data_IF_192554310509
#
_entry.id   IF_192554310509
#
_cell.length_a   1.000
_cell.length_b   1.000
_cell.length_c   1.000
_cell.angle_alpha   90.00
_cell.angle_beta   90.00
_cell.angle_gamma   90.00
#
_symmetry.space_group_name_H-M   'P 1'
#
loop_
_entity.id
_entity.type
_entity.pdbx_description
1 polymer ?
#
# COMPACT_ATOMS: atom_id res chain seq x y z
N UNK A 1 -27.22 4.63 4.18
CA UNK A 1 -26.76 3.11 4.30
C UNK A 1 -26.74 2.40 5.29
N UNK A 2 -27.18 1.46 5.92
CA UNK A 2 -27.55 0.63 7.25
C UNK A 2 -25.90 0.53 7.71
N UNK A 3 -25.47 1.32 8.64
CA UNK A 3 -24.52 0.58 9.16
C UNK A 3 -24.49 -0.34 10.70
N UNK A 4 -23.75 -1.53 10.33
CA UNK A 4 -23.94 -2.83 10.94
C UNK A 4 -22.54 -2.83 11.78
N UNK A 5 -22.71 -2.87 12.92
CA UNK A 5 -21.66 -2.97 13.70
C UNK A 5 -21.56 -4.49 14.33
N UNK A 6 -20.61 -5.00 14.03
CA UNK A 6 -20.10 -6.19 14.30
C UNK A 6 -19.02 -6.56 15.57
N UNK A 7 -19.82 -6.30 17.16
CA UNK A 7 -19.10 -6.90 18.48
C UNK A 7 -19.17 -7.76 18.66
N UNK A 8 -19.86 -9.04 17.94
CA UNK A 8 -19.33 -10.24 18.41
C UNK A 8 -18.67 -11.31 17.79
N UNK A 9 -16.98 -11.01 18.15
CA UNK A 9 -16.47 -12.07 17.91
C UNK A 9 -15.16 -12.85 18.79
N UNK A 10 -14.24 -13.60 18.10
CA UNK A 10 -13.70 -14.88 19.25
C UNK A 10 -12.05 -14.22 18.62
N UNK A 11 -11.75 -13.37 20.11
CA UNK A 11 -9.71 -13.21 20.11
C UNK A 11 -9.46 -14.52 20.08
N UNK A 12 -8.55 -14.84 19.06
CA UNK A 12 -7.48 -16.10 18.83
C UNK A 12 -6.37 -15.65 20.41
N UNK A 13 -6.71 -16.46 21.87
CA UNK A 13 -5.62 -16.42 22.10
C UNK A 13 -4.45 -17.31 22.22
N UNK A 14 -3.36 -16.59 21.15
CA UNK A 14 -2.16 -17.28 21.14
C UNK A 14 -1.04 -16.73 21.66
N UNK A 15 -0.51 -17.43 21.91
CA UNK A 15 1.17 -16.88 22.85
C UNK A 15 1.96 -16.38 21.64
N UNK A 16 3.00 -15.22 22.04
CA UNK A 16 4.07 -14.64 21.02
C UNK A 16 3.65 -13.65 20.41
N UNK A 17 2.61 -13.23 20.86
CA UNK A 17 2.53 -11.09 21.36
C UNK A 17 3.55 -10.69 21.13
N UNK A 18 3.83 -9.34 20.43
CA UNK A 18 5.03 -9.13 20.04
C UNK A 18 5.15 -7.90 21.39
N UNK A 19 6.44 -7.82 21.64
CA UNK A 19 6.43 -6.36 22.94
C UNK A 19 6.34 -5.26 21.87
N UNK A 20 5.90 -3.95 22.30
CA UNK A 20 5.51 -2.62 21.79
C UNK A 20 6.90 -1.94 21.95
N UNK A 21 8.11 -2.52 21.48
CA UNK A 21 9.19 -2.00 21.44
C UNK A 21 9.76 -2.47 19.91
N UNK A 22 10.26 -1.01 19.08
CA UNK A 22 10.43 -0.64 17.51
C UNK A 22 12.12 -1.74 17.76
N UNK A 23 12.71 -2.47 17.32
CA UNK A 23 13.85 -2.94 17.28
C UNK A 23 14.24 -2.79 15.85
N UNK A 24 15.78 -2.46 15.59
CA UNK A 24 16.29 -2.51 14.72
C UNK A 24 16.81 -3.75 13.79
N UNK A 25 15.94 -3.85 12.98
CA UNK A 25 16.29 -4.93 11.94
C UNK A 25 17.41 -5.33 11.00
N UNK A 26 17.85 -6.75 11.17
CA UNK A 26 18.93 -6.57 10.13
C UNK A 26 18.24 -6.52 8.48
N UNK A 27 19.35 -5.76 7.70
CA UNK A 27 19.58 -5.27 6.79
C UNK A 27 19.21 -6.61 5.71
N UNK A 28 18.29 -7.19 4.93
CA UNK A 28 17.92 -7.79 4.42
C UNK A 28 19.37 -8.12 3.08
N UNK A 29 19.32 -8.67 2.25
CA UNK A 29 20.67 -8.95 1.45
C UNK A 29 19.30 -9.22 -0.42
N UNK A 30 18.31 -9.93 0.29
CA UNK A 30 17.07 -9.96 -1.20
C UNK A 30 15.74 -9.80 -0.60
N UNK A 31 15.25 -9.39 -1.44
CA UNK A 31 14.02 -8.66 -1.48
C UNK A 31 13.33 -9.60 -2.69
N UNK A 32 12.01 -9.49 -2.45
CA UNK A 32 11.06 -10.05 -3.91
C UNK A 32 9.81 -10.11 -3.75
N UNK A 33 9.05 -9.60 -4.86
CA UNK A 33 7.82 -8.98 -5.09
C UNK A 33 7.22 -10.28 -5.57
N UNK A 34 5.70 -10.76 -5.27
CA UNK A 34 4.79 -12.25 -5.53
C UNK A 34 3.76 -11.44 -6.37
N UNK A 35 3.91 -11.41 -7.98
CA UNK A 35 2.38 -10.84 -8.17
C UNK A 35 1.54 -11.80 -8.00
N UNK A 36 1.33 -13.33 -7.37
CA UNK A 36 0.39 -13.81 -7.16
C UNK A 36 -0.45 -13.13 -5.77
N UNK A 37 0.35 -12.22 -5.08
CA UNK A 37 -0.17 -11.64 -3.95
C UNK A 37 -1.45 -10.67 -4.40
N UNK A 38 -1.59 -10.25 -5.88
CA UNK A 38 -2.68 -9.25 -6.50
C UNK A 38 -3.37 -10.07 -7.00
N UNK A 39 -4.63 -9.64 -6.80
CA UNK A 39 -5.80 -10.69 -7.20
C UNK A 39 -5.79 -10.34 -8.44
N UNK A 40 -6.53 -10.73 -9.59
CA UNK A 40 -6.84 -10.94 -11.30
C UNK A 40 -6.29 -9.96 -12.04
N UNK A 41 -4.67 -10.08 -11.61
CA UNK A 41 -4.06 -9.36 -12.60
C UNK A 41 -3.08 -10.51 -13.63
N UNK A 42 -2.59 -10.10 -14.93
CA UNK A 42 -1.85 -10.87 -15.87
C UNK A 42 -0.56 -10.10 -15.80
N UNK A 43 0.14 -10.88 -14.96
CA UNK A 43 1.89 -9.93 -14.96
C UNK A 43 2.27 -9.85 -15.95
N UNK A 44 2.82 -9.23 -16.74
CA UNK A 44 3.63 -8.69 -18.12
C UNK A 44 5.21 -8.17 -17.29
N UNK A 45 6.21 -9.10 -17.37
CA UNK A 45 7.38 -8.52 -17.00
C UNK A 45 7.82 -6.98 -17.71
N UNK A 46 8.20 -6.58 -17.29
CA UNK A 46 9.10 -4.60 -17.64
C UNK A 46 10.96 -5.19 -17.61
N UNK A 47 11.28 -6.33 -16.86
CA UNK A 47 12.67 -6.54 -16.77
C UNK A 47 12.69 -7.63 -16.81
N UNK A 48 14.03 -8.49 -16.81
CA UNK A 48 15.04 -9.42 -17.17
C UNK A 48 16.15 -9.64 -16.24
N UNK A 49 16.28 -10.66 -16.03
CA UNK A 49 17.41 -10.91 -15.04
C UNK A 49 19.21 -10.41 -15.56
N UNK A 50 19.56 -9.87 -14.52
CA UNK A 50 20.75 -8.83 -15.01
C UNK A 50 20.39 -7.22 -14.07
N UNK A 51 19.26 -6.91 -15.05
CA UNK A 51 18.90 -5.59 -14.91
C UNK A 51 18.95 -4.64 -13.58
N UNK A 52 19.49 -3.31 -13.88
CA UNK A 52 19.87 -2.62 -12.43
C UNK A 52 18.45 -2.29 -12.21
N UNK A 53 18.24 -1.91 -11.07
CA UNK A 53 16.93 -1.35 -10.45
C UNK A 53 16.62 -0.54 -9.28
N UNK A 54 16.30 0.55 -9.17
CA UNK A 54 16.00 1.66 -7.99
C UNK A 54 14.40 1.34 -7.64
N UNK A 55 15.01 2.11 -6.26
CA UNK A 55 12.83 1.39 -5.38
C UNK A 55 12.31 2.48 -6.40
N UNK A 56 11.03 1.99 -6.35
CA UNK A 56 10.31 2.31 -7.51
C UNK A 56 10.45 2.45 -8.59
N UNK A 57 11.44 1.47 -9.49
CA UNK A 57 11.13 0.96 -10.95
C UNK A 57 10.47 -0.24 -11.16
N UNK A 58 9.29 -0.01 -11.77
CA UNK A 58 8.06 -0.76 -12.59
C UNK A 58 8.94 -2.00 -13.27
N UNK A 59 8.74 -3.43 -12.53
CA UNK A 59 8.99 -4.82 -12.22
C UNK A 59 8.07 -5.55 -13.46
N UNK A 60 6.49 -5.15 -13.19
CA UNK A 60 5.52 -5.35 -14.67
C UNK A 60 4.90 -4.90 -14.29
N UNK A 61 3.63 -4.90 -15.35
CA UNK A 61 2.61 -4.28 -15.18
C UNK A 61 1.47 -5.49 -15.90
N UNK A 62 -0.03 -5.06 -15.61
CA UNK A 62 -1.17 -5.90 -15.60
C UNK A 62 -1.60 -5.64 -17.41
N UNK A 63 -1.19 -7.31 -18.24
CA UNK A 63 -1.42 -7.27 -19.57
C UNK A 63 -3.02 -6.38 -19.77
N UNK A 64 -4.14 -6.76 -18.86
CA UNK A 64 -4.98 -5.54 -19.11
C UNK A 64 -5.33 -4.02 -18.68
N UNK A 65 -4.47 -3.86 -17.40
CA UNK A 65 -4.08 -2.35 -18.18
C UNK A 65 -2.84 -2.10 -17.59
N UNK A 66 -2.19 -1.86 -19.17
CA UNK A 66 -0.66 -1.43 -18.76
C UNK A 66 0.07 -0.29 -18.31
N UNK A 67 -0.92 0.50 -17.53
CA UNK A 67 -0.73 1.59 -16.92
C UNK A 67 -0.43 1.28 -15.59
N UNK A 68 -1.34 0.17 -15.28
CA UNK A 68 -0.63 0.03 -13.68
C UNK A 68 0.21 -1.28 -13.81
N UNK A 69 1.44 -0.53 -13.23
CA UNK A 69 2.51 -0.90 -12.12
C UNK A 69 2.90 -1.24 -11.31
N UNK A 70 4.22 -1.95 -10.77
CA UNK A 70 3.92 -2.86 -9.96
C UNK A 70 5.91 -2.20 -9.66
N UNK A 71 6.20 -1.42 -8.34
CA UNK A 71 7.41 -1.16 -8.65
C UNK A 71 8.48 -1.90 -7.94
N UNK A 72 9.82 -1.94 -7.69
CA UNK A 72 10.59 -2.38 -6.92
C UNK A 72 10.96 -2.30 -5.46
N UNK A 73 10.99 -3.21 -4.37
CA UNK A 73 10.67 -2.51 -2.91
C UNK A 73 12.18 -2.50 -2.73
N UNK A 74 13.09 -2.55 -3.22
CA UNK A 74 14.50 -2.18 -3.38
C UNK A 74 15.32 -1.51 -4.19
N UNK A 75 16.33 -1.34 -4.13
CA UNK A 75 17.16 -0.91 -5.24
C UNK A 75 18.57 -1.61 -5.23
N UNK A 76 18.85 -2.17 -6.39
CA UNK A 76 19.92 -3.20 -6.70
C UNK A 76 19.55 -4.06 -7.87
N UNK A 77 20.01 -5.36 -7.82
CA UNK A 77 20.05 -5.71 -9.53
C UNK A 77 18.92 -7.48 -9.28
N UNK A 78 18.05 -7.90 -10.39
CA UNK A 78 17.42 -8.63 -10.54
C UNK A 78 18.44 -10.07 -10.80
N UNK A 79 18.01 -10.60 -9.32
CA UNK A 79 18.86 -11.72 -9.61
C UNK A 79 18.40 -12.96 -10.27
N UNK A 80 16.78 -13.28 -10.04
CA UNK A 80 15.93 -14.16 -10.26
C UNK A 80 14.60 -14.30 -10.70
N UNK A 81 13.84 -14.17 -11.85
CA UNK A 81 12.57 -14.37 -12.39
C UNK A 81 12.13 -15.78 -12.19
N UNK A 82 11.70 -16.40 -11.00
CA UNK A 82 11.31 -17.51 -10.23
C UNK A 82 9.37 -17.98 -11.39
N UNK A 83 9.69 -18.63 -12.33
CA UNK A 83 8.66 -19.39 -12.78
C UNK A 83 8.08 -20.68 -12.43
N UNK A 84 6.70 -20.25 -12.19
CA UNK A 84 6.05 -21.96 -11.59
C UNK A 84 5.72 -22.59 -12.85
N UNK A 85 4.60 -23.44 -12.39
CA UNK A 85 3.67 -24.33 -13.56
C UNK A 85 2.97 -23.35 -14.75
N UNK A 86 3.50 -23.91 -15.73
CA UNK A 86 2.41 -23.02 -16.73
C UNK A 86 3.49 -21.68 -17.00
N UNK A 87 4.27 -21.19 -16.34
CA UNK A 87 4.98 -20.38 -16.70
C UNK A 87 4.28 -19.38 -16.13
N UNK A 88 3.59 -19.32 -14.74
CA UNK A 88 3.45 -18.45 -14.05
C UNK A 88 4.43 -17.74 -13.38
N UNK A 89 4.44 -16.31 -13.02
CA UNK A 89 5.76 -15.74 -12.10
C UNK A 89 5.48 -15.34 -10.86
N UNK A 90 6.27 -16.70 -10.37
CA UNK A 90 5.59 -16.83 -8.30
C UNK A 90 6.94 -15.71 -8.04
N UNK A 91 8.00 -15.49 -8.51
CA UNK A 91 8.81 -13.94 -7.60
C UNK A 91 9.76 -13.71 -8.52
N UNK A 92 9.75 -12.32 -8.56
CA UNK A 92 10.96 -11.64 -8.96
C UNK A 92 11.79 -11.17 -7.79
N UNK A 93 13.17 -11.65 -7.80
CA UNK A 93 14.15 -11.30 -6.63
C UNK A 93 14.85 -10.24 -7.02
N UNK A 94 14.93 -9.20 -6.14
CA UNK A 94 16.25 -8.12 -6.01
C UNK A 94 17.09 -8.25 -5.69
N UNK A 95 18.34 -8.87 -5.70
CA UNK A 95 19.39 -8.45 -4.69
C UNK A 95 19.44 -6.79 -4.73
N UNK A 96 19.71 -6.59 -2.97
CA UNK A 96 19.86 -5.27 -2.51
C UNK A 96 21.28 -4.98 -2.81
N UNK A 97 21.81 -3.59 -3.10
CA UNK A 97 22.78 -2.70 -3.31
C UNK A 97 22.89 -2.35 -1.95
N UNK A 98 24.12 -2.11 -1.42
CA UNK A 98 24.82 -1.58 0.01
C UNK A 98 24.59 -0.28 -0.21
N UNK A 99 24.34 0.71 -1.51
CA UNK A 99 23.59 1.96 -1.07
C UNK A 99 22.18 1.92 -1.70
N UNK A 100 21.02 2.32 -1.31
CA UNK A 100 19.64 2.56 -1.96
C UNK A 100 19.70 4.00 -3.06
N UNK A 101 19.06 3.69 -3.70
CA UNK A 101 18.45 4.61 -4.85
C UNK A 101 17.30 4.49 -4.74
N UNK A 102 16.38 5.70 -5.59
CA UNK A 102 15.29 5.45 -5.67
C UNK A 102 14.72 6.71 -6.66
N UNK A 103 13.81 5.85 -7.59
CA UNK A 103 13.51 6.82 -8.78
C UNK A 103 12.61 8.25 -8.29
N UNK A 104 12.79 9.34 -8.35
CA UNK A 104 12.32 10.56 -8.38
C UNK A 104 11.22 11.26 -9.22
N UNK A 105 10.21 11.35 -8.00
CA UNK A 105 9.01 11.37 -9.32
C UNK A 105 8.59 13.10 -8.62
N UNK A 106 7.46 13.50 -9.50
CA UNK A 106 7.19 14.94 -8.90
C UNK A 106 6.72 14.99 -7.67
N UNK A 107 6.97 15.62 -6.59
CA UNK A 107 6.94 16.01 -5.15
C UNK A 107 5.60 17.10 -5.35
N UNK A 108 5.06 16.69 -4.20
CA UNK A 108 4.00 17.90 -4.37
C UNK A 108 3.66 18.53 -2.56
N UNK A 109 3.79 19.78 -1.97
CA UNK A 109 3.79 19.81 -0.76
C UNK A 109 2.23 20.10 -0.39
N UNK A 110 1.72 20.09 1.07
CA UNK A 110 0.60 19.52 1.59
C UNK A 110 -0.02 20.56 0.66
N UNK A 111 0.08 22.04 0.74
CA UNK A 111 -0.74 23.03 0.27
C UNK A 111 -1.24 22.90 -1.20
N UNK A 112 -0.17 22.46 -2.17
CA UNK A 112 -0.46 22.22 -3.56
C UNK A 112 -1.77 20.83 -3.93
N UNK A 113 -1.67 19.97 -2.76
CA UNK A 113 -2.29 18.51 -2.89
C UNK A 113 -3.72 18.81 -2.99
N UNK A 114 -4.28 20.14 -2.35
CA UNK A 114 -5.49 20.90 -2.33
C UNK A 114 -6.40 21.47 -3.39
N UNK A 115 -5.26 21.57 -4.50
CA UNK A 115 -5.54 22.17 -5.88
C UNK A 115 -5.35 21.07 -7.49
N UNK A 116 -4.50 20.08 -6.85
CA UNK A 116 -4.72 19.06 -7.51
C UNK A 116 -6.27 18.49 -8.10
N UNK A 117 -5.94 18.35 -9.42
CA UNK A 117 -7.47 17.20 -10.25
C UNK A 117 -7.07 15.84 -9.64
N UNK A 118 -8.35 14.86 -9.44
CA UNK A 118 -8.30 13.70 -9.43
C UNK A 118 -7.13 13.08 -10.73
N UNK A 119 -7.69 13.00 -11.93
CA UNK A 119 -6.77 12.11 -13.04
C UNK A 119 -5.18 13.31 -12.89
N UNK A 120 -4.77 14.28 -11.93
CA UNK A 120 -3.61 14.38 -11.83
C UNK A 120 -2.93 13.28 -10.76
N UNK A 121 -3.71 13.57 -9.45
CA UNK A 121 -3.61 12.28 -8.34
C UNK A 121 -3.32 11.01 -9.25
N UNK A 122 -4.39 10.28 -9.71
CA UNK A 122 -3.94 8.64 -10.71
C UNK A 122 -2.91 8.69 -11.16
N UNK A 123 -2.71 10.17 -12.07
CA UNK A 123 -1.59 9.73 -13.15
C UNK A 123 -0.38 9.69 -12.01
N UNK A 124 -0.03 10.44 -10.83
CA UNK A 124 0.74 10.48 -10.51
C UNK A 124 0.82 9.10 -9.22
N UNK A 125 -0.03 8.62 -9.14
CA UNK A 125 -0.39 7.62 -8.74
C UNK A 125 0.11 5.96 -9.01
N UNK A 126 -0.11 6.13 -10.47
CA UNK A 126 -0.01 5.12 -11.14
C UNK A 126 1.75 5.46 -12.15
N UNK A 127 2.20 6.25 -11.79
CA UNK A 127 3.43 6.75 -12.30
C UNK A 127 4.35 6.60 -11.47
N UNK A 128 3.92 6.45 -10.01
CA UNK A 128 4.52 6.04 -8.85
C UNK A 128 4.59 4.67 -8.55
N UNK A 129 3.57 3.69 -9.29
CA UNK A 129 3.76 2.49 -9.50
C UNK A 129 2.73 1.85 -7.88
N UNK A 130 2.08 2.92 -7.25
CA UNK A 130 1.35 2.82 -5.99
C UNK A 130 -0.19 2.64 -6.08
N UNK A 131 -0.43 2.96 -6.80
CA UNK A 131 -1.77 2.87 -7.44
C UNK A 131 -2.59 1.08 -7.21
N UNK A 132 -2.03 -0.01 -7.12
CA UNK A 132 -1.63 -1.09 -7.49
C UNK A 132 -2.06 -1.78 -6.00
N UNK A 133 -1.68 -0.69 -4.75
CA UNK A 133 -2.15 -0.97 -3.52
C UNK A 133 -3.38 -0.86 -3.12
N UNK A 134 -4.19 0.17 -3.95
CA UNK A 134 -5.68 0.12 -3.66
C UNK A 134 -6.66 -0.98 -4.21
N UNK A 135 -7.73 -1.46 -3.24
CA UNK A 135 -8.03 -2.43 -3.49
C UNK A 135 -9.79 -2.43 -3.17
N UNK A 136 -10.52 -2.62 -4.54
CA UNK A 136 -11.60 -2.30 -4.62
C UNK A 136 -12.38 -3.70 -3.85
N UNK A 137 -13.10 -3.33 -2.91
CA UNK A 137 -14.50 -4.07 -2.60
C UNK A 137 -15.70 -4.38 -3.24
N UNK A 138 -15.84 -5.88 -2.96
CA UNK A 138 -15.98 -7.07 -2.54
C UNK A 138 -15.06 -8.02 -3.09
N UNK A 139 -14.83 -7.72 -4.46
CA UNK A 139 -13.84 -8.20 -5.08
C UNK A 139 -12.42 -8.81 -4.57
N UNK A 140 -11.99 -7.90 -3.84
CA UNK A 140 -10.43 -7.76 -3.16
C UNK A 140 -9.28 -7.68 -4.39
N UNK A 141 -9.88 -6.75 -5.76
CA UNK A 141 -8.78 -6.61 -6.80
C UNK A 141 -8.29 -5.15 -6.70
N UNK A 142 -7.64 -4.67 -7.78
CA UNK A 142 -7.12 -3.66 -8.41
C UNK A 142 -8.15 -2.97 -8.89
N UNK A 143 -8.11 -1.83 -8.28
CA UNK A 143 -9.87 -1.16 -8.65
C UNK A 143 -9.08 -0.48 -10.20
N UNK A 144 -10.10 -0.43 -11.60
CA UNK A 144 -10.03 0.68 -12.77
C UNK A 144 -9.81 2.35 -12.11
N UNK A 145 -8.18 2.43 -12.29
CA UNK A 145 -8.42 4.04 -12.55
C UNK A 145 -8.99 4.66 -12.80
N UNK A 146 -9.47 4.67 -13.82
CA UNK A 146 -10.98 6.03 -14.20
C UNK A 146 -12.37 5.23 -13.59
N UNK A 147 -12.08 4.48 -12.78
CA UNK A 147 -13.96 4.58 -12.33
C UNK A 147 -13.18 5.19 -10.90
N UNK A 148 -14.32 6.32 -10.76
CA UNK A 148 -14.66 6.31 -9.49
C UNK A 148 -15.18 5.63 -8.58
N UNK A 149 -14.62 5.64 -7.14
CA UNK A 149 -15.23 4.71 -6.11
C UNK A 149 -15.87 5.35 -5.30
N UNK A 150 -17.25 4.96 -5.00
CA UNK A 150 -18.50 5.59 -4.06
C UNK A 150 -17.80 6.12 -2.60
N UNK A 151 -17.00 5.34 -2.23
CA UNK A 151 -16.27 5.36 -0.80
C UNK A 151 -14.96 4.85 -0.69
N UNK A 152 -14.09 5.42 0.20
CA UNK A 152 -12.50 5.06 0.65
C UNK A 152 -12.40 4.30 2.10
N UNK A 153 -12.07 3.21 2.17
CA UNK A 153 -12.16 2.81 3.52
C UNK A 153 -10.44 2.73 4.27
N UNK A 154 -10.00 3.25 5.17
CA UNK A 154 -9.08 3.13 6.03
C UNK A 154 -8.78 2.27 7.13
N UNK A 155 -8.15 0.77 6.72
CA UNK A 155 -8.07 0.52 8.11
C UNK A 155 -6.97 0.78 9.12
N UNK A 156 -7.15 1.17 10.30
CA UNK A 156 -6.56 1.94 10.81
C UNK A 156 -6.57 0.94 12.42
N UNK A 157 -6.85 -0.34 12.34
CA UNK A 157 -6.71 -1.36 12.94
C UNK A 157 -6.15 -2.59 12.15
N UNK A 158 -5.87 -3.85 13.19
CA UNK A 158 -6.24 -5.17 12.94
C UNK A 158 -6.08 -5.89 13.87
N UNK A 159 -7.07 -6.70 13.87
CA UNK A 159 -7.91 -7.25 14.68
C UNK A 159 -7.16 -8.77 15.16
N UNK A 160 -5.98 -9.02 13.88
CA UNK A 160 -4.98 -10.46 14.35
C UNK A 160 -4.52 -10.47 15.30
N UNK A 161 -4.04 -11.76 15.52
CA UNK A 161 -4.12 -12.27 17.45
C UNK A 161 -2.86 -11.77 17.54
N UNK A 162 -1.46 -11.49 16.73
CA UNK A 162 0.19 -11.27 16.44
C UNK A 162 0.16 -10.03 15.48
N UNK A 163 -1.01 -9.38 15.04
CA UNK A 163 -0.85 -7.92 14.60
C UNK A 163 0.72 -6.91 15.41
N UNK A 164 0.73 -6.01 14.41
CA UNK A 164 1.65 -4.81 14.86
C UNK A 164 0.59 -4.18 15.29
N UNK A 165 1.53 -3.30 16.64
CA UNK A 165 0.60 -1.91 17.24
C UNK A 165 0.36 -1.00 16.42
N UNK A 166 -0.44 -0.74 15.73
CA UNK A 166 -0.48 0.44 15.14
C UNK A 166 -0.29 1.74 15.39
N UNK A 167 -0.89 1.72 16.54
CA UNK A 167 -0.65 3.02 17.67
C UNK A 167 1.14 3.37 17.45
N UNK A 168 1.98 2.22 17.80
CA UNK A 168 3.35 2.25 17.83
C UNK A 168 3.74 2.58 16.29
N UNK A 169 3.44 2.09 15.07
CA UNK A 169 3.84 2.21 14.06
C UNK A 169 3.41 3.39 13.22
N UNK A 170 2.50 4.17 13.60
CA UNK A 170 1.80 5.07 13.35
C UNK A 170 2.21 6.54 14.17
N UNK A 171 3.16 6.50 15.05
CA UNK A 171 3.79 7.70 15.78
C UNK A 171 4.33 8.36 15.48
N UNK A 172 4.12 9.58 15.70
CA UNK A 172 4.68 11.22 15.10
C UNK A 172 4.30 10.87 13.30
N UNK A 173 3.24 10.18 12.84
CA UNK A 173 2.76 9.90 10.84
C UNK A 173 1.90 11.01 11.22
N UNK A 174 1.57 12.02 11.51
CA UNK A 174 0.22 12.61 11.68
C UNK A 174 0.09 13.60 10.28
N UNK A 175 1.51 14.36 10.03
CA UNK A 175 1.31 15.30 8.71
C UNK A 175 1.64 14.26 6.91
N UNK A 176 2.43 12.97 6.97
CA UNK A 176 2.14 12.37 6.36
C UNK A 176 0.97 11.58 5.75
N UNK A 177 0.39 11.41 7.29
CA UNK A 177 -0.98 10.11 6.83
C UNK A 177 -2.06 11.37 6.39
N UNK A 178 -2.18 12.73 6.96
CA UNK A 178 -3.28 13.62 6.91
C UNK A 178 -2.94 13.81 5.08
N UNK A 179 -1.65 13.96 4.89
CA UNK A 179 -1.33 14.29 3.35
C UNK A 179 -1.73 13.13 2.61
N UNK A 180 -1.83 11.91 3.14
CA UNK A 180 -2.82 11.02 2.45
C UNK A 180 -3.96 10.75 2.26
N UNK A 181 -4.56 11.53 3.90
CA UNK A 181 -6.22 10.97 3.28
C UNK A 181 -6.62 12.65 2.56
N UNK A 182 -5.75 13.95 2.25
CA UNK A 182 -6.04 15.20 1.84
C UNK A 182 -6.28 14.28 0.24
N UNK A 183 -5.50 13.26 -0.39
CA UNK A 183 -5.39 12.89 -1.71
C UNK A 183 -6.26 12.07 -1.61
N UNK A 184 -6.77 11.21 -0.46
CA UNK A 184 -7.90 10.36 -0.85
C UNK A 184 -9.41 10.67 -0.96
N UNK A 185 -9.56 12.01 -0.51
CA UNK A 185 -10.54 12.76 -0.46
C UNK A 185 -11.01 12.96 -1.72
N UNK A 186 -9.71 13.37 -2.74
CA UNK A 186 -9.94 13.43 -4.53
C UNK A 186 -10.36 12.83 -5.02
N UNK A 187 -9.95 11.35 -4.59
CA UNK A 187 -10.32 10.05 -5.35
C UNK A 187 -11.72 9.96 -5.34
N UNK A 188 -12.15 10.31 -4.77
CA UNK A 188 -13.97 9.70 -4.37
C UNK A 188 -14.73 10.92 -4.02
N UNK A 189 -15.83 10.98 -4.64
CA UNK A 189 -16.76 11.64 -4.50
C UNK A 189 -18.12 11.66 -3.35
N UNK A 190 -17.72 10.89 -2.59
CA UNK A 190 -18.05 9.84 -1.25
C UNK A 190 -17.27 10.34 -0.18
N UNK A 191 -17.25 9.61 1.12
CA UNK A 191 -16.72 9.61 2.07
C UNK A 191 -15.30 8.76 2.42
N UNK A 192 -14.59 9.73 3.19
CA UNK A 192 -13.22 8.61 3.47
C UNK A 192 -13.69 8.20 4.93
N UNK A 193 -13.66 6.57 5.15
CA UNK A 193 -13.78 6.77 6.22
C UNK A 193 -12.78 5.89 7.01
N UNK A 194 -12.33 5.97 8.17
CA UNK A 194 -11.03 5.33 8.82
C UNK A 194 -11.60 4.50 10.41
N UNK A 195 -11.38 3.50 10.23
CA UNK A 195 -11.54 2.66 11.33
C UNK A 195 -10.52 2.50 12.06
N UNK A 196 -10.43 2.61 13.23
CA UNK A 196 -9.62 2.43 14.48
C UNK A 196 -10.08 1.72 15.70
N UNK A 197 -9.25 1.25 16.64
CA UNK A 197 -9.47 0.69 17.85
C UNK A 197 -10.36 1.38 18.72
N UNK A 198 -10.94 1.62 19.72
CA UNK A 198 -11.96 1.65 20.30
C UNK A 198 -10.94 2.93 21.53
N UNK A 199 -9.89 1.91 21.83
CA UNK A 199 -8.90 2.12 23.27
C UNK A 199 -7.35 2.93 21.83
N UNK A 200 -7.76 3.62 20.86
CA UNK A 200 -6.44 3.81 20.45
C UNK A 200 -6.10 4.85 20.71
N UNK A 201 -4.62 5.19 21.04
CA UNK A 201 -4.01 6.14 22.02
C UNK A 201 -3.01 7.07 20.78
N UNK A 202 -3.56 6.56 19.37
CA UNK A 202 -2.91 6.78 18.32
C UNK A 202 -2.96 8.84 18.15
N UNK A 203 -1.94 9.34 18.53
CA UNK A 203 -2.28 10.94 17.84
C UNK A 203 -2.68 11.01 15.86
N UNK A 204 -2.26 10.53 15.71
CA UNK A 204 -2.09 10.19 14.01
C UNK A 204 -3.49 9.65 13.46
N UNK A 205 -4.20 9.19 14.38
CA UNK A 205 -5.62 8.43 14.23
C UNK A 205 -6.39 9.31 14.48
N UNK A 206 -6.35 9.71 15.96
CA UNK A 206 -7.21 10.60 16.60
C UNK A 206 -7.51 11.92 15.62
N UNK A 207 -6.24 12.42 15.68
CA UNK A 207 -6.62 14.07 14.81
C UNK A 207 -6.32 14.30 13.58
N UNK A 208 -6.21 13.09 12.94
CA UNK A 208 -6.62 13.32 11.49
C UNK A 208 -7.53 13.89 10.99
N UNK A 209 -8.06 14.48 9.91
CA UNK A 209 -9.18 15.39 9.74
C UNK A 209 -9.50 15.22 8.15
N UNK A 210 -11.17 15.33 7.59
CA UNK A 210 -11.92 15.15 6.39
C UNK A 210 -11.53 13.44 6.48
N UNK A 211 -11.90 13.06 7.52
CA UNK A 211 -12.43 11.65 7.44
C UNK A 211 -13.41 11.25 8.68
N UNK A 212 -13.97 10.17 8.23
CA UNK A 212 -15.26 9.71 9.41
C UNK A 212 -15.25 8.44 9.67
N UNK A 213 -14.78 9.03 11.08
CA UNK A 213 -14.20 7.99 12.02
C UNK A 213 -14.99 6.90 12.14
N UNK A 214 -14.76 5.82 12.45
CA UNK A 214 -15.32 4.24 12.67
C UNK A 214 -14.60 3.88 14.28
N UNK A 215 -14.92 4.43 15.34
CA UNK A 215 -14.39 3.64 16.31
C UNK A 215 -15.08 2.08 16.33
#
# INVERSE_FOLDING_TARGET
>A
MADYNLVKGHDIKIAGVPKNTVVEGETPEFVALKPSEFRGIKPKLMVQEGDQVKIGTPLFHDKTNPEITWPSPGSGKIMEIKYGPRRVIEKIVVKLSDEESSEYFSSYNPQEINNLSRKKIVSALLKGSIFPFIRQRPYNKVPDPDVIPRDIFISGWNSGPLAVNLDLALRRRLPQFQAGVDILNKLTDGEVHLSYNENTVSDTLLNVRGVRAIP
#
